data_IF_833584941254
#
_entry.id   IF_833584941254
#
_cell.length_a   1.000
_cell.length_b   1.000
_cell.length_c   1.000
_cell.angle_alpha   90.00
_cell.angle_beta   90.00
_cell.angle_gamma   90.00
#
_symmetry.space_group_name_H-M   'P 1'
#
loop_
_entity.id
_entity.type
_entity.pdbx_description
1 polymer ?
#
# COMPACT_ATOMS: atom_id res chain seq x y z
N UNK A 1 0.90 18.59 11.55
CA UNK A 1 2.16 18.17 11.88
C UNK A 1 2.28 16.69 11.46
N UNK A 2 3.40 16.24 10.32
CA UNK A 2 2.78 14.24 10.32
C UNK A 2 3.89 13.89 11.46
N UNK A 3 3.15 13.45 12.59
CA UNK A 3 3.85 12.68 13.14
C UNK A 3 5.10 11.52 12.84
N UNK A 4 6.16 11.83 13.81
CA UNK A 4 7.76 10.99 13.64
C UNK A 4 7.16 9.63 13.61
N UNK A 5 7.18 8.88 13.12
CA UNK A 5 7.27 7.41 13.26
C UNK A 5 7.91 6.67 14.59
N UNK A 6 7.38 6.00 15.32
CA UNK A 6 8.60 5.47 16.63
C UNK A 6 9.03 3.71 16.13
N UNK A 7 9.83 3.42 15.87
CA UNK A 7 10.20 2.33 15.36
C UNK A 7 10.44 1.32 16.53
N UNK A 8 10.88 1.79 17.79
CA UNK A 8 10.74 0.45 18.64
C UNK A 8 9.65 -0.43 18.60
N UNK A 9 10.31 -2.15 18.20
CA UNK A 9 10.06 -3.20 18.49
C UNK A 9 9.72 -3.65 17.04
N UNK A 10 10.22 -2.70 16.17
CA UNK A 10 10.11 -3.59 14.18
C UNK A 10 11.18 -4.14 13.97
N UNK A 11 10.41 -5.37 13.40
CA UNK A 11 11.49 -6.12 12.57
C UNK A 11 12.17 -5.58 11.30
N UNK A 12 13.06 -5.71 11.01
CA UNK A 12 13.82 -5.40 9.95
C UNK A 12 14.73 -6.20 9.45
N UNK A 13 14.48 -6.50 8.32
CA UNK A 13 15.42 -6.99 7.28
C UNK A 13 16.42 -6.69 6.52
N UNK A 14 17.96 -6.90 7.10
CA UNK A 14 19.04 -5.68 6.27
C UNK A 14 19.44 -7.36 5.34
N UNK A 15 19.44 -7.02 4.16
CA UNK A 15 20.03 -7.03 2.60
C UNK A 15 21.06 -6.83 2.33
N UNK A 16 22.15 -7.34 2.99
CA UNK A 16 23.27 -7.22 2.97
C UNK A 16 24.39 -8.25 3.43
N UNK A 17 25.90 -8.39 2.55
CA UNK A 17 26.82 -9.28 2.61
C UNK A 17 27.41 -8.58 4.33
N UNK A 18 28.04 -9.47 5.32
CA UNK A 18 28.54 -9.14 6.05
C UNK A 18 29.75 -8.35 6.15
N UNK A 19 29.79 -7.51 6.60
CA UNK A 19 30.76 -6.24 5.99
C UNK A 19 30.50 -5.23 7.39
N UNK A 20 31.90 -4.04 7.30
CA UNK A 20 31.91 -2.95 8.40
C UNK A 20 30.49 -1.93 8.69
N UNK A 21 29.95 -1.68 7.44
CA UNK A 21 28.53 -0.84 6.79
C UNK A 21 27.46 -1.24 7.79
N UNK A 22 27.08 -2.58 7.52
CA UNK A 22 26.08 -3.75 8.23
C UNK A 22 26.24 -3.99 9.21
N UNK A 23 27.08 -3.70 10.00
CA UNK A 23 27.75 -4.02 11.56
C UNK A 23 27.43 -2.50 11.77
N UNK A 24 27.45 -1.38 11.41
CA UNK A 24 27.13 -0.16 11.77
C UNK A 24 26.08 0.05 12.02
N UNK A 25 25.39 -0.12 10.65
CA UNK A 25 24.18 0.11 10.71
C UNK A 25 22.62 -0.70 11.41
N UNK A 26 23.30 -2.26 11.90
CA UNK A 26 22.72 -2.88 12.56
C UNK A 26 22.60 -2.25 14.31
N UNK A 27 23.83 -1.92 14.28
CA UNK A 27 24.14 -1.48 16.12
C UNK A 27 23.07 -0.09 15.72
N UNK A 28 23.33 0.84 15.13
CA UNK A 28 22.10 2.09 14.97
C UNK A 28 20.21 1.94 15.02
N UNK A 29 20.27 0.79 14.40
CA UNK A 29 18.93 -0.12 13.94
C UNK A 29 18.38 -0.42 15.60
N UNK A 30 19.53 -0.91 16.23
CA UNK A 30 19.48 -1.53 17.58
C UNK A 30 19.14 -0.59 18.80
N UNK A 31 19.78 0.72 18.19
CA UNK A 31 19.75 1.99 19.44
C UNK A 31 18.53 2.73 19.25
N UNK A 32 17.91 2.61 18.20
CA UNK A 32 16.02 2.90 17.78
C UNK A 32 15.24 1.86 18.22
N UNK A 33 15.90 1.02 19.02
CA UNK A 33 14.95 -0.03 19.23
C UNK A 33 14.35 -0.75 18.11
N UNK A 34 15.11 -1.32 16.69
CA UNK A 34 14.84 -1.83 15.73
C UNK A 34 15.28 -3.73 16.53
N UNK A 35 14.82 -4.09 15.72
CA UNK A 35 15.29 -6.02 15.57
C UNK A 35 16.04 -6.02 14.31
N UNK A 36 17.21 -5.94 13.99
CA UNK A 36 17.41 -6.17 12.69
C UNK A 36 18.33 -7.55 12.65
N UNK A 37 17.82 -8.66 11.53
CA UNK A 37 18.34 -9.48 11.07
C UNK A 37 19.15 -9.40 9.70
N UNK A 38 20.46 -9.79 9.69
CA UNK A 38 21.06 -9.78 9.00
C UNK A 38 21.03 -11.26 7.86
N UNK A 39 20.74 -10.89 6.72
CA UNK A 39 21.43 -11.66 5.27
C UNK A 39 21.35 -11.78 3.97
N UNK A 40 22.11 -12.28 2.83
CA UNK A 40 22.21 -12.13 1.94
C UNK A 40 21.83 -12.96 1.14
N UNK A 41 20.42 -13.17 0.90
CA UNK A 41 19.55 -14.17 0.40
C UNK A 41 18.19 -13.70 -0.01
N UNK A 42 17.74 -13.97 -0.82
CA UNK A 42 15.94 -13.88 -1.11
C UNK A 42 15.03 -13.88 0.11
N UNK A 43 14.19 -12.43 -0.08
CA UNK A 43 13.50 -12.81 0.91
C UNK A 43 12.21 -13.16 0.66
N UNK A 44 11.58 -14.00 1.61
CA UNK A 44 10.45 -14.74 1.50
C UNK A 44 9.49 -13.84 1.61
N UNK A 45 8.08 -14.44 0.70
CA UNK A 45 7.10 -13.83 0.70
C UNK A 45 6.16 -13.73 1.64
N UNK A 46 6.10 -14.74 2.34
CA UNK A 46 5.50 -15.28 3.75
C UNK A 46 5.20 -14.78 5.02
N UNK A 47 6.91 -14.15 4.91
CA UNK A 47 6.96 -13.54 6.61
C UNK A 47 7.75 -12.67 6.53
N UNK A 48 7.08 -11.22 5.65
CA UNK A 48 7.68 -10.00 5.52
C UNK A 48 8.03 -9.01 6.85
N UNK A 49 8.96 -8.47 7.13
CA UNK A 49 9.13 -7.99 7.96
C UNK A 49 8.50 -6.35 8.15
N UNK A 50 8.73 -5.71 9.26
CA UNK A 50 8.39 -4.05 8.98
C UNK A 50 9.36 -3.10 8.53
N UNK A 51 10.13 -3.17 8.08
CA UNK A 51 11.45 -2.82 7.58
C UNK A 51 12.18 -3.29 6.57
N UNK A 52 12.50 -3.02 5.45
CA UNK A 52 13.88 -3.88 5.00
C UNK A 52 14.36 -2.52 4.04
N UNK A 53 15.86 -3.41 4.38
CA UNK A 53 16.73 -2.44 4.20
C UNK A 53 17.77 -3.27 3.06
N UNK A 54 18.36 -2.54 1.69
CA UNK A 54 18.83 -3.78 0.60
C UNK A 54 19.92 -3.04 0.41
N UNK A 55 21.22 -4.13 -0.37
CA UNK A 55 22.27 -3.39 -1.31
C UNK A 55 21.79 -3.47 -2.53
N UNK A 56 21.60 -1.81 -2.81
CA UNK A 56 21.36 -2.01 -3.96
C UNK A 56 22.72 -2.26 -5.25
N UNK A 57 23.89 -1.88 -4.60
CA UNK A 57 24.99 -1.95 -5.84
C UNK A 57 25.13 -3.56 -5.72
N UNK A 58 24.91 -4.78 -4.99
CA UNK A 58 25.01 -5.92 -5.32
C UNK A 58 23.50 -6.44 -5.55
N UNK A 59 22.33 -6.22 -5.17
CA UNK A 59 21.22 -6.80 -5.75
C UNK A 59 20.64 -7.19 -6.94
N UNK A 60 19.58 -8.05 -7.19
CA UNK A 60 19.44 -8.40 -8.60
C UNK A 60 18.09 -8.87 -8.23
N UNK A 61 16.75 -8.68 -9.58
CA UNK A 61 15.58 -8.88 -9.32
C UNK A 61 14.87 -9.94 -8.66
N UNK A 62 15.10 -11.26 -8.59
CA UNK A 62 14.56 -11.65 -7.45
C UNK A 62 15.45 -11.94 -5.86
N UNK A 63 15.77 -10.88 -5.45
CA UNK A 63 15.95 -10.38 -3.91
C UNK A 63 14.91 -10.26 -2.99
N UNK A 64 13.64 -9.52 -4.33
CA UNK A 64 12.76 -8.98 -2.68
C UNK A 64 11.82 -9.83 -3.72
N UNK A 65 10.46 -9.98 -2.98
CA UNK A 65 9.17 -10.65 -3.55
C UNK A 65 8.34 -10.19 -4.50
N UNK A 66 8.28 -8.50 -4.26
CA UNK A 66 7.44 -7.43 -4.98
C UNK A 66 7.23 -7.94 -6.57
N UNK A 67 8.28 -8.53 -7.14
CA UNK A 67 8.61 -8.73 -8.47
C UNK A 67 8.17 -7.37 -9.38
N UNK A 68 8.30 -6.07 -9.24
CA UNK A 68 7.87 -4.72 -9.75
C UNK A 68 6.50 -4.69 -9.33
N UNK A 69 5.65 -5.23 -8.87
CA UNK A 69 4.85 -4.90 -7.84
C UNK A 69 4.57 -3.71 -6.23
N UNK A 70 4.04 -3.07 -6.06
CA UNK A 70 4.33 -2.33 -5.16
C UNK A 70 4.49 -2.88 -3.67
N UNK A 71 5.60 -2.29 -3.14
CA UNK A 71 6.38 -3.35 -2.12
C UNK A 71 5.25 -3.73 -0.85
N UNK A 72 5.41 -4.21 -0.50
CA UNK A 72 4.32 -5.02 0.89
C UNK A 72 4.88 -4.41 2.20
N UNK A 73 5.92 -3.46 2.50
CA UNK A 73 6.64 -2.76 3.23
C UNK A 73 7.40 -1.84 2.98
N UNK A 74 8.06 -1.02 3.39
CA UNK A 74 9.08 -0.01 3.06
C UNK A 74 10.31 -0.38 2.73
N UNK A 75 11.12 0.24 1.79
CA UNK A 75 12.53 -0.36 1.64
C UNK A 75 13.17 0.55 1.70
N UNK A 76 14.62 0.78 2.08
CA UNK A 76 15.71 1.60 1.81
C UNK A 76 16.61 0.91 0.96
N UNK A 77 17.35 1.88 0.26
CA UNK A 77 18.37 1.04 -0.58
C UNK A 77 19.86 1.81 0.06
N UNK A 78 20.57 0.55 -0.04
CA UNK A 78 21.89 1.16 0.43
C UNK A 78 22.64 1.15 -0.74
N UNK A 79 23.37 2.15 -1.06
CA UNK A 79 23.77 2.87 -2.79
C UNK A 79 25.10 3.19 -2.04
N UNK A 80 26.29 2.51 -3.16
CA UNK A 80 27.69 3.46 -3.21
C UNK A 80 28.14 3.89 -4.83
N UNK A 81 27.24 3.60 -5.32
CA UNK A 81 28.03 3.37 -6.70
C UNK A 81 26.92 4.34 -7.37
N UNK A 82 26.58 5.79 -8.07
CA UNK A 82 26.04 6.65 -8.85
C UNK A 82 25.90 6.00 -10.34
N UNK A 83 25.96 4.89 -10.29
CA UNK A 83 25.55 4.09 -11.74
C UNK A 83 24.16 4.01 -12.17
N UNK A 84 23.31 4.82 -13.25
CA UNK A 84 21.84 4.91 -13.15
C UNK A 84 21.23 3.84 -13.61
N UNK A 85 21.92 2.50 -13.89
CA UNK A 85 21.27 1.30 -13.60
C UNK A 85 21.02 0.49 -12.21
N UNK A 86 21.64 1.03 -10.96
CA UNK A 86 21.81 0.92 -9.84
C UNK A 86 20.72 1.67 -8.91
N UNK A 87 20.38 2.76 -9.14
CA UNK A 87 19.56 4.16 -9.12
C UNK A 87 18.29 3.22 -9.34
N UNK A 88 18.10 3.11 -10.61
CA UNK A 88 16.83 2.42 -11.59
C UNK A 88 15.97 1.08 -11.03
N UNK A 89 17.12 0.29 -10.43
CA UNK A 89 17.02 -1.14 -9.84
C UNK A 89 16.53 -1.14 -8.56
N UNK A 90 17.25 0.03 -7.66
CA UNK A 90 16.72 0.42 -6.00
C UNK A 90 15.18 1.47 -6.47
N UNK A 91 14.96 2.16 -7.08
CA UNK A 91 13.77 2.75 -7.67
C UNK A 91 12.27 1.39 -7.89
N UNK A 92 12.98 0.34 -9.10
CA UNK A 92 12.01 -0.45 -9.44
C UNK A 92 11.73 -1.65 -8.36
N UNK A 93 12.57 -2.24 -7.17
CA UNK A 93 12.37 -2.73 -5.90
C UNK A 93 11.61 -1.49 -5.07
N UNK A 94 10.98 -0.53 -5.43
CA UNK A 94 10.15 0.25 -4.46
C UNK A 94 11.10 1.34 -3.51
N UNK A 95 11.88 1.20 -3.31
CA UNK A 95 13.14 1.60 -2.17
C UNK A 95 12.22 3.37 -2.62
N UNK A 96 11.53 3.75 -0.72
CA UNK A 96 11.02 5.06 -0.67
C UNK A 96 12.53 6.06 -0.14
N UNK A 97 13.50 5.48 -0.06
CA UNK A 97 15.07 6.11 0.24
C UNK A 97 16.16 5.53 0.21
N UNK A 98 17.45 6.49 0.22
CA UNK A 98 18.66 6.10 -0.24
C UNK A 98 19.71 5.64 1.16
N UNK A 99 20.37 5.61 1.75
CA UNK A 99 21.70 5.59 2.08
C UNK A 99 22.55 5.28 1.60
N UNK A 100 23.66 6.82 1.14
CA UNK A 100 24.89 6.16 0.66
C UNK A 100 25.86 5.51 1.34
N UNK A 101 26.63 4.71 0.80
CA UNK A 101 28.00 4.20 1.08
C UNK A 101 29.33 4.93 0.82
N UNK A 102 29.99 5.38 1.91
CA UNK A 102 29.91 4.58 3.55
C UNK A 102 28.86 5.31 4.29
N UNK A 103 28.42 4.22 5.29
CA UNK A 103 27.29 4.26 5.86
C UNK A 103 27.43 5.42 6.91
N UNK A 104 26.36 6.73 6.82
CA UNK A 104 26.57 7.12 7.97
C UNK A 104 25.50 7.35 8.63
N UNK A 105 25.62 7.09 10.13
CA UNK A 105 24.98 6.89 11.38
C UNK A 105 23.84 8.27 11.19
N UNK A 106 23.98 9.39 10.94
CA UNK A 106 23.24 10.62 11.12
C UNK A 106 22.02 10.60 9.93
N UNK A 107 22.00 10.04 8.89
CA UNK A 107 21.37 9.56 7.59
C UNK A 107 20.61 8.27 7.89
N UNK A 108 21.04 7.39 9.15
CA UNK A 108 19.93 6.07 9.06
C UNK A 108 18.42 6.53 9.43
N UNK A 109 18.43 7.34 10.57
CA UNK A 109 16.57 7.66 10.90
C UNK A 109 16.06 8.20 9.84
N UNK A 110 16.73 9.36 9.25
CA UNK A 110 15.92 10.53 7.84
C UNK A 110 15.71 9.25 7.39
N UNK A 111 16.56 8.42 6.70
CA UNK A 111 16.09 7.14 5.37
C UNK A 111 14.86 6.45 5.77
N UNK A 112 14.88 6.15 7.10
CA UNK A 112 14.00 5.10 7.56
C UNK A 112 12.32 6.10 7.71
N UNK A 113 12.45 6.89 8.25
CA UNK A 113 11.28 7.61 8.26
C UNK A 113 10.63 8.21 6.86
N UNK A 114 11.57 8.75 5.40
CA UNK A 114 11.65 8.83 4.63
C UNK A 114 10.45 7.58 3.82
N UNK A 115 11.01 6.16 4.01
CA UNK A 115 10.89 5.26 3.06
C UNK A 115 9.88 4.71 3.76
N UNK A 116 9.37 4.89 5.23
CA UNK A 116 7.94 4.68 5.99
C UNK A 116 6.74 5.87 5.79
N UNK A 117 7.20 6.76 5.22
CA UNK A 117 6.07 8.52 5.04
C UNK A 117 5.90 7.68 3.12
N UNK A 118 6.46 7.55 2.36
CA UNK A 118 6.57 7.30 0.81
C UNK A 118 5.78 6.15 1.08
N UNK A 119 6.18 4.91 1.91
CA UNK A 119 4.80 3.71 1.55
C UNK A 119 4.10 3.86 1.38
N UNK A 120 3.52 4.56 2.97
CA UNK A 120 2.30 4.73 3.27
C UNK A 120 1.36 5.84 2.52
N UNK A 121 2.33 6.55 1.85
CA UNK A 121 1.27 7.51 0.57
C UNK A 121 1.10 6.42 -0.54
N UNK A 122 1.95 5.54 -1.25
CA UNK A 122 1.62 4.95 -1.95
C UNK A 122 0.62 3.77 -1.93
N UNK A 123 0.87 3.18 -0.29
CA UNK A 123 -0.48 2.40 -0.77
C UNK A 123 -1.73 3.14 0.28
N UNK A 124 -1.82 4.33 0.55
CA UNK A 124 -2.96 5.34 0.74
C UNK A 124 -3.38 5.46 -0.77
N UNK A 125 -2.39 5.96 -1.58
CA UNK A 125 -2.81 6.03 -3.01
C UNK A 125 -3.60 5.02 -4.31
N UNK A 126 -2.90 3.64 -3.75
CA UNK A 126 -3.33 2.25 -4.19
C UNK A 126 -4.67 2.01 -3.72
N UNK A 127 -5.05 1.96 -2.42
CA UNK A 127 -6.39 1.41 -1.49
C UNK A 127 -7.36 2.64 -2.29
N UNK A 128 -6.95 4.21 -2.61
CA UNK A 128 -7.91 4.89 -3.08
C UNK A 128 -8.63 4.64 -4.47
N UNK A 129 -7.16 4.32 -5.24
CA UNK A 129 -7.64 3.76 -6.69
C UNK A 129 -8.37 2.92 -6.94
N UNK A 130 -8.12 1.72 -5.92
CA UNK A 130 -8.95 0.54 -6.48
C UNK A 130 -10.47 0.84 -5.82
N UNK A 131 -10.43 1.01 -4.71
CA UNK A 131 -11.96 1.57 -3.95
C UNK A 131 -12.90 2.50 -5.29
N UNK A 132 -11.75 3.99 -6.36
CA UNK A 132 -12.69 4.29 -7.55
C UNK A 132 -12.75 3.82 -8.22
N UNK A 133 -11.73 2.30 -8.99
CA UNK A 133 -11.96 1.45 -9.83
C UNK A 133 -13.29 0.55 -9.65
N UNK A 134 -13.56 0.07 -8.54
CA UNK A 134 -14.33 -0.50 -7.99
C UNK A 134 -15.89 -0.12 -7.86
N UNK A 135 -15.94 1.25 -7.77
CA UNK A 135 -17.01 2.30 -7.77
C UNK A 135 -17.65 1.76 -9.15
N UNK A 136 -16.42 2.37 -10.05
CA UNK A 136 -16.74 2.52 -11.60
C UNK A 136 -17.03 1.20 -12.14
N UNK A 137 -16.65 -0.12 -12.04
CA UNK A 137 -17.09 -1.86 -11.80
C UNK A 137 -18.57 -1.34 -11.58
N UNK A 138 -18.84 -1.42 -10.40
CA UNK A 138 -20.10 -1.03 -10.26
C UNK A 138 -21.34 -0.41 -10.37
N UNK A 139 -20.90 0.55 -11.21
CA UNK A 139 -21.64 1.46 -12.11
C UNK A 139 -22.99 0.81 -13.14
N UNK A 140 -22.74 -0.47 -13.72
CA UNK A 140 -24.26 -0.81 -14.22
C UNK A 140 -24.87 -1.43 -13.09
N UNK A 141 -24.79 -1.50 -11.85
CA UNK A 141 -25.89 -2.67 -11.00
C UNK A 141 -26.16 -1.49 -10.31
N UNK A 142 -25.97 -0.33 -10.60
CA UNK A 142 -26.86 1.36 -9.73
C UNK A 142 -27.47 1.47 -11.34
N UNK A 143 -27.15 1.45 -12.09
CA UNK A 143 -28.33 1.71 -13.41
C UNK A 143 -29.24 0.18 -13.65
N UNK A 144 -29.00 -0.74 -13.29
CA UNK A 144 -30.31 -1.57 -13.26
C UNK A 144 -30.68 -1.50 -12.32
N UNK A 145 -30.44 -1.43 -10.70
CA UNK A 145 -31.29 -1.61 -9.90
C UNK A 145 -32.16 -0.07 -10.19
N UNK A 146 -32.09 1.00 -10.67
CA UNK A 146 -32.89 2.28 -10.94
C UNK A 146 -33.74 1.74 -11.99
N UNK A 147 -33.37 0.82 -13.53
CA UNK A 147 -34.50 0.50 -13.80
C UNK A 147 -35.55 -0.59 -13.34
N UNK A 148 -35.04 -1.27 -13.11
CA UNK A 148 -35.92 -2.21 -12.08
C UNK A 148 -36.76 -1.84 -10.95
N UNK A 149 -36.67 -0.51 -10.35
CA UNK A 149 -37.22 0.24 -9.32
C UNK A 149 -38.57 1.23 -10.43
N UNK A 150 -37.88 1.64 -11.55
CA UNK A 150 -38.88 2.74 -12.63
C UNK A 150 -39.64 1.76 -13.22
N UNK A 151 -39.43 0.36 -13.39
CA UNK A 151 -40.46 -0.50 -14.02
C UNK A 151 -41.31 -1.39 -12.71
N UNK A 152 -41.32 -1.06 -11.48
CA UNK A 152 -41.87 -1.86 -10.23
C UNK A 152 -42.68 -0.28 -9.87
N UNK A 153 -42.35 0.91 -10.03
CA UNK A 153 -43.09 1.75 -9.32
C UNK A 153 -43.39 2.56 -10.26
N UNK A 154 -43.34 2.31 -11.88
CA UNK A 154 -44.04 3.36 -12.55
C UNK A 154 -43.64 4.80 -12.80
N UNK A 155 -42.17 5.06 -12.33
CA UNK A 155 -41.85 6.23 -12.10
C UNK A 155 -40.87 6.88 -12.74
N UNK A 156 -40.15 7.82 -13.09
CA UNK A 156 -39.12 8.42 -13.71
C UNK A 156 -37.44 7.73 -12.71
N UNK A 157 -36.93 8.17 -14.28
CA UNK A 157 -35.30 7.71 -13.50
C UNK A 157 -34.78 8.38 -12.47
N UNK A 158 -34.87 9.94 -12.18
CA UNK A 158 -34.51 10.89 -11.37
C UNK A 158 -35.73 10.06 -9.86
N UNK A 159 -37.16 10.24 -10.05
CA UNK A 159 -37.45 9.25 -8.34
C UNK A 159 -36.89 8.30 -8.67
N UNK A 160 -36.60 7.49 -8.92
CA UNK A 160 -35.90 6.11 -9.10
C UNK A 160 -34.49 5.82 -8.51
N UNK A 161 -33.57 6.73 -9.17
CA UNK A 161 -32.67 7.20 -8.76
C UNK A 161 -32.73 7.95 -6.65
N UNK A 162 -33.43 8.82 -6.82
CA UNK A 162 -33.72 9.11 -5.55
C UNK A 162 -34.00 8.88 -4.37
N UNK A 163 -35.12 7.72 -4.77
CA UNK A 163 -35.13 6.91 -3.74
C UNK A 163 -33.88 5.45 -3.41
N UNK A 164 -33.31 5.52 -4.48
CA UNK A 164 -32.28 4.30 -4.28
C UNK A 164 -30.96 4.81 -3.28
N UNK A 165 -31.10 6.35 -3.70
CA UNK A 165 -29.93 6.77 -3.13
C UNK A 165 -30.18 7.18 -1.47
N UNK A 166 -31.52 7.65 -1.33
CA UNK A 166 -31.78 7.50 0.09
C UNK A 166 -31.88 6.27 0.51
N UNK A 167 -32.71 5.12 -0.01
CA UNK A 167 -32.10 3.80 0.79
C UNK A 167 -30.82 3.85 1.23
N UNK A 168 -29.92 3.78 0.32
CA UNK A 168 -28.33 4.09 1.07
C UNK A 168 -27.61 4.56 1.89
N UNK A 169 -28.61 6.25 1.97
CA UNK A 169 -27.90 6.85 2.65
C UNK A 169 -28.43 6.37 4.09
N UNK A 170 -29.97 5.96 4.12
CA UNK A 170 -30.28 5.73 5.43
C UNK A 170 -30.31 4.13 6.45
N UNK A 171 -29.34 3.87 5.25
CA UNK A 171 -28.45 2.33 5.89
C UNK A 171 -27.47 2.53 6.00
N UNK A 172 -26.69 3.38 5.59
CA UNK A 172 -25.20 3.76 5.27
C UNK A 172 -24.53 2.98 5.02
N UNK A 173 -24.25 2.36 3.57
CA UNK A 173 -24.21 1.42 2.64
C UNK A 173 -24.25 2.29 1.42
N UNK A 174 -23.08 1.83 0.43
CA UNK A 174 -22.78 2.47 -1.31
C UNK A 174 -23.80 2.19 -1.52
N UNK A 175 -24.57 2.50 -2.18
CA UNK A 175 -25.57 3.00 -3.47
C UNK A 175 -25.20 1.50 -4.45
N UNK A 176 -23.85 1.12 -4.91
CA UNK A 176 -23.73 -0.04 -5.03
C UNK A 176 -24.43 -1.17 -4.86
N UNK A 177 -23.70 -1.28 -3.38
CA UNK A 177 -24.23 -2.32 -2.56
C UNK A 177 -25.94 -2.63 -2.01
N UNK A 178 -26.63 -1.38 -1.74
CA UNK A 178 -28.09 -1.99 -2.24
C UNK A 178 -28.63 -2.11 -3.47
N UNK A 179 -28.09 -1.69 -4.80
CA UNK A 179 -28.32 -2.12 -5.99
C UNK A 179 -28.32 -3.40 -5.83
N UNK A 180 -26.78 -4.13 -5.61
CA UNK A 180 -27.01 -5.49 -5.53
C UNK A 180 -28.00 -6.19 -4.84
N UNK A 181 -28.08 -5.74 -3.37
CA UNK A 181 -29.35 -6.22 -3.06
C UNK A 181 -30.69 -6.67 -3.59
N UNK A 182 -31.07 -5.19 -4.12
CA UNK A 182 -32.32 -5.18 -5.00
C UNK A 182 -32.59 -5.68 -5.46
N UNK A 183 -31.26 -6.30 -6.56
CA UNK A 183 -31.25 -6.77 -7.62
C UNK A 183 -31.26 -8.05 -7.59
N UNK A 184 -30.32 -8.76 -6.33
CA UNK A 184 -30.71 -10.23 -5.91
C UNK A 184 -31.70 -10.74 -4.98
N UNK A 185 -32.57 -9.66 -5.13
CA UNK A 185 -33.90 -9.86 -4.41
C UNK A 185 -33.88 -9.93 -2.68
N UNK A 186 -32.77 -9.55 -2.09
CA UNK A 186 -32.37 -9.89 -0.78
C UNK A 186 -33.13 -8.32 -0.22
N UNK A 187 -32.98 -7.42 -0.47
CA UNK A 187 -33.81 -6.39 -0.23
C UNK A 187 -34.56 -5.96 -1.03
N UNK A 188 -36.41 -6.06 -0.21
CA UNK A 188 -37.43 -5.33 -0.72
C UNK A 188 -37.27 -3.86 -1.40
N UNK A 189 -38.42 -3.92 -2.08
CA UNK A 189 -38.09 -2.35 -3.10
C UNK A 189 -38.39 -1.32 -2.11
N UNK A 190 -37.08 -0.42 -2.16
CA UNK A 190 -37.82 0.76 -1.11
C UNK A 190 -38.89 1.47 -1.92
N UNK A 191 -40.09 1.74 -1.41
CA UNK A 191 -41.35 2.37 -1.20
C UNK A 191 -40.68 4.02 -2.02
N UNK A 192 -41.56 4.18 -2.48
CA UNK A 192 -41.65 5.47 -3.16
C UNK A 192 -42.74 6.40 -2.19
N UNK A 193 -41.58 7.32 -1.58
CA UNK A 193 -42.64 8.37 -0.57
C UNK A 193 -43.10 9.82 -1.39
#
# INVERSE_FOLDING_TARGET
>A
MRETPNFTGWQAMVLHREDGNAEKLIRQLRLLGIYATLQWAPLPAVALPDLVIVDADQGWDDLLPWNGETPACPVVALLGSEAPGRIAWALAQGAGAIIAKPIATSAIYPALVMAVSIHQERKATAEKLQYLEERVRLRPLVHAAVEKLQAAHGIDEESAYAILRNCAMRRRLPMEQISAFILAGAEPLPEAG
#
